data_IF_821889367879
#
_entry.id   IF_821889367879
#
_cell.length_a   1.000
_cell.length_b   1.000
_cell.length_c   1.000
_cell.angle_alpha   90.00
_cell.angle_beta   90.00
_cell.angle_gamma   90.00
#
_symmetry.space_group_name_H-M   'P 1'
#
loop_
_entity.id
_entity.type
_entity.pdbx_description
1 polymer ?
#
# COMPACT_ATOMS: atom_id res chain seq x y z
N UNK A 1 6.82 -54.72 17.82
CA UNK A 1 6.73 -54.83 16.56
C UNK A 1 7.64 -53.47 15.98
N UNK A 2 8.95 -53.78 15.76
CA UNK A 2 9.60 -52.99 14.90
C UNK A 2 9.65 -52.73 13.40
N UNK A 3 9.18 -51.43 12.91
CA UNK A 3 8.36 -51.21 11.56
C UNK A 3 9.62 -51.20 10.90
N UNK A 4 10.57 -51.92 10.00
CA UNK A 4 11.50 -51.73 9.38
C UNK A 4 11.34 -50.95 8.00
N UNK A 5 11.65 -49.92 8.03
CA UNK A 5 11.44 -49.01 6.55
C UNK A 5 12.57 -48.56 6.25
N UNK A 6 12.10 -49.58 4.84
CA UNK A 6 12.93 -50.16 3.78
C UNK A 6 13.58 -48.87 3.03
N UNK A 7 14.95 -49.08 2.27
CA UNK A 7 15.41 -48.22 1.34
C UNK A 7 14.61 -47.75 0.58
N UNK A 8 14.24 -48.43 -0.32
CA UNK A 8 12.74 -48.17 -1.42
C UNK A 8 11.35 -47.43 -1.10
N UNK A 9 11.06 -46.80 0.62
CA UNK A 9 10.51 -46.41 0.92
C UNK A 9 10.60 -45.37 1.15
N UNK A 10 11.81 -44.96 1.58
CA UNK A 10 12.79 -43.44 1.95
C UNK A 10 12.62 -42.87 0.43
N UNK A 11 13.20 -43.66 -0.37
CA UNK A 11 13.69 -43.24 -1.93
C UNK A 11 12.34 -42.53 -2.48
N UNK A 12 11.03 -43.70 -2.39
CA UNK A 12 9.55 -42.75 -2.74
C UNK A 12 9.06 -41.53 -1.96
N UNK A 13 9.19 -41.34 -0.59
CA UNK A 13 8.96 -40.30 0.04
C UNK A 13 9.82 -39.20 -0.41
N UNK A 14 11.03 -39.47 -0.41
CA UNK A 14 12.19 -38.35 -0.70
C UNK A 14 11.39 -37.72 -2.45
N UNK A 15 11.54 -38.49 -3.61
CA UNK A 15 10.54 -38.55 -5.04
C UNK A 15 9.30 -37.55 -4.85
N UNK A 16 8.68 -37.80 -3.37
CA UNK A 16 7.37 -37.46 -4.28
C UNK A 16 7.11 -36.28 -3.07
N UNK A 17 8.17 -35.60 -2.04
CA UNK A 17 8.41 -34.20 -1.81
C UNK A 17 8.87 -33.55 -2.41
N UNK A 18 10.20 -33.65 -3.64
CA UNK A 18 10.76 -33.24 -4.41
C UNK A 18 9.39 -32.46 -5.30
N UNK A 19 8.84 -33.70 -6.22
CA UNK A 19 7.76 -33.30 -7.15
C UNK A 19 6.87 -32.27 -6.50
N UNK A 20 6.19 -32.60 -5.12
CA UNK A 20 5.77 -31.44 -4.67
C UNK A 20 6.32 -30.21 -4.10
N UNK A 21 7.69 -30.10 -4.28
CA UNK A 21 8.35 -28.95 -4.43
C UNK A 21 8.90 -28.03 -5.00
N UNK A 22 8.91 -28.85 -6.58
CA UNK A 22 8.46 -28.41 -7.94
C UNK A 22 7.74 -27.31 -8.33
N UNK A 23 6.53 -26.90 -7.48
CA UNK A 23 5.53 -26.61 -7.64
C UNK A 23 5.30 -25.29 -6.50
N UNK A 24 6.12 -24.97 -6.25
CA UNK A 24 6.13 -23.51 -4.98
C UNK A 24 7.64 -23.08 -4.91
N UNK A 25 7.96 -22.72 -6.14
CA UNK A 25 9.34 -22.24 -6.25
C UNK A 25 10.54 -22.34 -6.13
N UNK A 26 11.25 -21.30 -6.28
CA UNK A 26 12.77 -21.66 -6.25
C UNK A 26 13.01 -21.51 -4.01
N UNK A 27 13.42 -22.71 -3.52
CA UNK A 27 13.60 -22.19 -1.64
C UNK A 27 14.70 -21.56 -1.79
N UNK A 28 14.86 -20.58 -1.53
CA UNK A 28 16.10 -19.91 -0.98
C UNK A 28 16.93 -20.48 0.34
N UNK A 29 17.91 -20.36 -0.10
CA UNK A 29 18.84 -21.05 0.73
C UNK A 29 19.82 -19.85 1.29
N UNK A 30 20.29 -19.87 2.48
CA UNK A 30 20.63 -18.81 3.30
C UNK A 30 21.74 -18.02 3.05
N UNK A 31 22.40 -18.41 1.77
CA UNK A 31 23.50 -17.51 1.19
C UNK A 31 23.12 -17.03 -0.36
N UNK A 32 21.73 -17.29 -0.76
CA UNK A 32 21.08 -17.34 -2.05
C UNK A 32 20.03 -15.85 -1.62
N UNK A 33 20.18 -14.77 -3.01
CA UNK A 33 20.11 -13.51 -2.58
C UNK A 33 18.70 -13.72 -3.72
N UNK A 34 18.01 -12.95 -2.79
CA UNK A 34 16.37 -12.82 -3.86
C UNK A 34 16.84 -11.81 -5.04
N UNK A 35 16.74 -12.37 -6.22
CA UNK A 35 16.32 -12.04 -7.85
C UNK A 35 15.14 -11.18 -7.45
N UNK A 36 15.39 -9.60 -7.97
CA UNK A 36 14.01 -8.78 -7.80
C UNK A 36 13.99 -7.91 -9.12
N UNK A 37 13.06 -7.64 -9.47
CA UNK A 37 12.86 -6.86 -10.63
C UNK A 37 11.81 -5.99 -10.54
N UNK A 38 12.17 -4.68 -10.59
CA UNK A 38 11.24 -3.19 -10.52
C UNK A 38 10.61 -2.96 -11.85
N UNK A 39 9.42 -2.71 -11.46
CA UNK A 39 8.30 -2.14 -12.74
C UNK A 39 7.70 -0.82 -12.63
N UNK A 40 7.94 -0.14 -13.71
CA UNK A 40 7.49 1.40 -13.01
C UNK A 40 8.85 2.29 -12.20
N UNK A 41 9.18 3.22 -12.81
CA UNK A 41 10.57 3.70 -12.84
C UNK A 41 10.46 4.87 -12.49
N UNK A 42 9.38 5.50 -12.29
CA UNK A 42 8.43 7.24 -12.19
C UNK A 42 9.41 7.41 -10.94
N UNK A 43 8.95 8.32 -10.03
CA UNK A 43 9.54 9.07 -8.73
C UNK A 43 9.47 8.08 -7.54
N UNK A 44 8.23 7.42 -7.75
CA UNK A 44 8.38 6.01 -6.32
C UNK A 44 8.92 5.45 -6.91
N UNK A 45 9.33 4.37 -7.99
CA UNK A 45 9.57 3.34 -8.69
C UNK A 45 11.22 3.43 -8.36
N UNK A 46 11.60 4.71 -8.55
CA UNK A 46 13.24 5.20 -8.53
C UNK A 46 13.61 5.12 -6.98
N UNK A 47 12.29 5.68 -6.12
CA UNK A 47 12.44 5.91 -4.16
C UNK A 47 12.84 4.37 -3.89
N UNK A 48 11.68 3.65 -4.13
CA UNK A 48 12.05 1.72 -4.25
C UNK A 48 13.31 1.39 -4.41
N UNK A 49 13.52 1.43 -5.70
CA UNK A 49 14.99 0.96 -5.86
C UNK A 49 15.85 1.65 -5.40
N UNK A 50 15.74 2.65 -4.88
CA UNK A 50 16.94 3.04 -3.91
C UNK A 50 17.19 2.34 -2.13
N UNK A 51 15.72 2.04 -1.95
CA UNK A 51 15.33 0.85 -0.63
C UNK A 51 15.53 -0.32 -0.89
N UNK A 52 15.81 -0.64 -2.43
CA UNK A 52 16.06 -2.18 -2.30
C UNK A 52 17.79 -1.92 -2.81
N UNK A 53 18.43 -1.36 -3.11
CA UNK A 53 19.74 -0.65 -2.97
C UNK A 53 20.32 -0.09 -1.63
N UNK A 54 19.73 -0.20 -0.87
CA UNK A 54 20.14 0.20 0.71
C UNK A 54 19.96 -0.97 1.18
N UNK A 55 18.58 -2.07 1.24
CA UNK A 55 19.20 -3.44 1.69
C UNK A 55 20.25 -4.43 1.30
N UNK A 56 20.61 -4.31 -0.06
CA UNK A 56 21.56 -4.75 -0.68
C UNK A 56 22.60 -4.49 -0.19
N UNK A 57 23.23 -3.46 0.01
CA UNK A 57 23.87 -2.87 1.07
C UNK A 57 24.44 -3.22 2.23
N UNK A 58 23.60 -3.54 3.17
CA UNK A 58 23.24 -3.38 4.02
C UNK A 58 23.26 -4.92 4.48
N UNK A 59 22.62 -5.65 3.80
CA UNK A 59 22.55 -7.40 3.80
C UNK A 59 22.66 -8.29 3.01
N UNK A 60 23.30 -7.62 1.62
CA UNK A 60 23.68 -8.34 0.50
C UNK A 60 23.03 -9.92 0.23
N UNK A 61 21.76 -9.71 0.65
CA UNK A 61 20.78 -11.00 0.60
C UNK A 61 19.60 -10.64 -0.21
N UNK A 62 19.90 -9.84 -1.40
CA UNK A 62 18.62 -9.39 -2.73
C UNK A 62 20.03 -8.63 -3.89
N UNK A 63 19.28 -8.90 -4.78
CA UNK A 63 19.76 -8.35 -5.48
C UNK A 63 19.07 -7.64 -7.56
N UNK A 64 19.16 -6.63 -7.66
CA UNK A 64 18.26 -6.07 -9.03
C UNK A 64 18.91 -6.46 -9.87
N UNK A 65 18.05 -7.64 -10.74
CA UNK A 65 18.16 -8.35 -12.11
C UNK A 65 17.64 -7.68 -13.03
N UNK A 66 16.55 -7.37 -12.69
CA UNK A 66 15.89 -6.47 -14.26
C UNK A 66 15.11 -5.41 -14.17
N UNK A 67 14.66 -4.24 -14.88
CA UNK A 67 14.09 -3.19 -14.55
C UNK A 67 13.14 -3.25 -15.61
N UNK A 68 12.10 -2.91 -15.69
CA UNK A 68 10.74 -2.26 -16.58
C UNK A 68 10.41 -0.83 -17.01
N UNK A 69 10.42 0.06 -17.58
CA UNK A 69 9.27 1.17 -17.63
C UNK A 69 9.57 1.62 -19.31
N UNK A 70 8.20 2.45 -19.61
CA UNK A 70 7.40 2.37 -20.66
C UNK A 70 7.86 3.65 -21.36
N UNK A 71 8.60 4.64 -20.24
CA UNK A 71 9.27 5.53 -20.80
C UNK A 71 11.09 5.76 -20.66
N UNK A 72 11.45 5.87 -22.09
CA UNK A 72 13.11 5.27 -22.00
C UNK A 72 13.55 6.24 -21.66
N UNK A 73 13.77 7.54 -20.93
CA UNK A 73 14.20 8.49 -20.12
C UNK A 73 14.20 7.90 -18.63
N UNK A 74 13.13 7.28 -18.55
CA UNK A 74 13.39 6.48 -16.59
C UNK A 74 13.85 5.51 -16.51
N UNK A 75 13.86 4.69 -17.56
CA UNK A 75 14.54 3.02 -17.98
C UNK A 75 15.76 3.80 -17.84
N UNK A 76 16.46 4.70 -18.86
CA UNK A 76 17.90 4.63 -18.61
C UNK A 76 18.86 4.87 -17.76
N UNK A 77 17.46 6.36 -16.89
CA UNK A 77 18.09 6.79 -15.55
C UNK A 77 18.55 6.06 -14.72
N UNK A 78 17.44 4.77 -14.92
CA UNK A 78 17.62 3.74 -13.25
C UNK A 78 18.61 3.15 -13.85
N UNK A 79 18.66 2.21 -15.38
CA UNK A 79 19.62 1.11 -15.61
C UNK A 79 20.95 1.70 -15.23
N UNK A 80 21.49 2.95 -15.17
CA UNK A 80 22.88 3.95 -14.71
C UNK A 80 22.83 3.30 -13.20
N UNK A 81 22.16 3.80 -12.91
CA UNK A 81 22.15 3.05 -10.80
C UNK A 81 22.00 1.96 -10.38
N UNK A 82 21.94 0.81 -11.65
CA UNK A 82 21.58 -0.97 -11.42
C UNK A 82 22.57 -1.57 -12.68
N UNK A 83 24.13 -1.24 -12.89
CA UNK A 83 25.04 -1.64 -13.69
C UNK A 83 24.86 -3.32 -13.81
N UNK A 84 24.34 -3.90 -14.63
CA UNK A 84 23.88 -5.55 -14.90
C UNK A 84 22.50 -6.19 -14.83
N UNK A 85 21.78 -5.18 -14.22
CA UNK A 85 19.94 -5.31 -14.20
C UNK A 85 19.99 -4.87 -16.14
N UNK A 86 18.71 -6.38 -16.75
CA UNK A 86 18.46 -6.29 -17.83
C UNK A 86 17.52 -5.02 -17.87
N UNK A 87 17.42 -4.47 -19.06
CA UNK A 87 16.48 -3.62 -19.11
C UNK A 87 14.91 -4.19 -20.06
N UNK A 88 13.81 -3.82 -19.93
CA UNK A 88 12.63 -4.42 -20.43
C UNK A 88 11.80 -2.54 -21.01
N UNK A 89 10.77 -3.15 -21.80
CA UNK A 89 9.67 -1.93 -21.88
C UNK A 89 8.20 -2.56 -21.58
N UNK A 90 8.88 -3.91 -21.72
CA UNK A 90 7.22 -5.10 -22.11
C UNK A 90 7.46 -5.97 -20.51
N UNK A 91 6.74 -5.52 -19.31
CA UNK A 91 6.55 -6.20 -18.27
C UNK A 91 6.69 -8.29 -18.61
N UNK A 92 5.71 -8.16 -19.46
CA UNK A 92 5.56 -9.95 -19.69
C UNK A 92 6.61 -10.39 -20.51
N UNK A 93 7.91 -9.69 -21.27
CA UNK A 93 9.26 -10.41 -21.58
C UNK A 93 9.94 -10.51 -20.14
N UNK A 94 10.19 -9.19 -19.26
CA UNK A 94 10.26 -9.46 -18.20
C UNK A 94 10.20 -10.80 -17.19
N UNK A 95 8.68 -10.83 -17.55
CA UNK A 95 8.14 -11.91 -16.40
C UNK A 95 8.51 -13.70 -17.14
N UNK A 96 9.09 -13.43 -18.28
CA UNK A 96 9.66 -14.87 -18.91
C UNK A 96 10.79 -15.36 -18.46
N UNK A 97 11.47 -14.49 -17.68
CA UNK A 97 12.78 -15.08 -16.97
C UNK A 97 12.83 -15.91 -16.22
N UNK A 98 13.22 -17.11 -16.04
CA UNK A 98 13.37 -17.87 -15.04
C UNK A 98 13.98 -17.77 -13.68
N UNK A 99 14.45 -16.79 -13.16
CA UNK A 99 15.09 -16.21 -12.14
C UNK A 99 14.48 -15.33 -11.22
N UNK A 100 13.84 -14.65 -11.83
CA UNK A 100 13.37 -13.95 -11.04
C UNK A 100 12.26 -14.77 -9.38
N UNK A 101 12.93 -13.96 -8.04
CA UNK A 101 12.25 -14.26 -6.89
C UNK A 101 10.71 -13.04 -6.47
N UNK A 102 11.18 -11.98 -7.22
CA UNK A 102 10.22 -11.02 -6.15
C UNK A 102 10.51 -10.12 -7.43
N UNK A 103 9.05 -8.93 -7.25
CA UNK A 103 8.68 -8.07 -8.77
C UNK A 103 8.55 -6.86 -7.51
N UNK A 104 8.56 -5.67 -7.66
CA UNK A 104 8.37 -4.45 -6.98
C UNK A 104 7.56 -3.58 -8.09
N UNK A 105 6.10 -3.72 -7.82
CA UNK A 105 5.50 -2.99 -8.38
C UNK A 105 5.06 -1.31 -8.06
N UNK A 106 5.45 -0.45 -9.12
CA UNK A 106 5.27 1.11 -8.96
C UNK A 106 4.91 1.83 -10.02
N UNK A 107 3.67 1.43 -10.97
CA UNK A 107 3.36 1.91 -11.60
C UNK A 107 2.06 2.27 -11.77
N UNK A 108 1.43 3.31 -12.36
CA UNK A 108 -0.19 3.76 -12.17
C UNK A 108 -0.80 2.55 -11.45
N UNK A 109 -1.65 3.12 -10.71
CA UNK A 109 -2.99 2.18 -9.97
C UNK A 109 -3.57 1.12 -11.08
N UNK A 110 -4.30 1.39 -12.21
CA UNK A 110 -4.64 0.85 -13.32
C UNK A 110 -3.54 -0.31 -13.83
N UNK A 111 -2.18 -0.48 -13.35
CA UNK A 111 -1.08 -1.74 -13.69
C UNK A 111 -1.37 -2.51 -12.35
N UNK A 112 -1.38 -2.04 -11.39
CA UNK A 112 -1.25 -2.47 -10.39
C UNK A 112 -1.85 -4.20 -9.95
N UNK A 113 -3.27 -4.45 -10.46
CA UNK A 113 -3.72 -5.72 -10.55
C UNK A 113 -2.95 -6.55 -11.80
N UNK A 114 -3.18 -6.41 -12.90
CA UNK A 114 -2.75 -6.79 -14.30
C UNK A 114 -1.09 -7.60 -13.63
N UNK A 115 -0.25 -6.37 -13.55
CA UNK A 115 1.46 -6.80 -13.36
C UNK A 115 1.81 -8.02 -12.02
N UNK A 116 0.82 -7.46 -11.12
CA UNK A 116 0.75 -8.23 -9.95
C UNK A 116 0.08 -9.84 -10.20
N UNK A 117 -1.11 -10.05 -10.68
CA UNK A 117 -1.79 -11.47 -11.21
C UNK A 117 -0.44 -11.89 -11.45
N UNK A 118 0.39 -11.29 -13.04
CA UNK A 118 0.97 -12.01 -13.96
C UNK A 118 2.38 -12.51 -13.19
N UNK A 119 3.11 -11.77 -12.43
CA UNK A 119 3.93 -11.80 -11.35
C UNK A 119 3.77 -13.17 -10.34
N UNK A 120 2.47 -13.05 -9.81
CA UNK A 120 2.01 -14.44 -9.31
C UNK A 120 2.23 -15.59 -9.79
N UNK A 121 1.21 -15.36 -11.21
CA UNK A 121 1.46 -17.01 -11.93
C UNK A 121 3.42 -17.58 -12.60
N UNK A 122 3.99 -16.35 -12.38
CA UNK A 122 5.18 -16.66 -12.99
C UNK A 122 5.72 -17.74 -11.48
N UNK A 123 4.99 -17.46 -10.23
CA UNK A 123 5.75 -17.63 -8.51
C UNK A 123 6.55 -16.78 -8.22
N UNK A 124 6.36 -15.73 -8.40
CA UNK A 124 7.18 -14.32 -7.50
C UNK A 124 6.60 -14.05 -6.44
N UNK A 125 7.08 -13.23 -5.58
CA UNK A 125 6.30 -13.11 -4.23
C UNK A 125 6.38 -11.23 -5.08
N UNK A 126 5.74 -10.72 -4.40
CA UNK A 126 5.61 -9.22 -5.43
C UNK A 126 5.34 -8.38 -3.92
N UNK A 127 5.66 -7.05 -4.35
CA UNK A 127 5.67 -5.82 -3.40
C UNK A 127 4.81 -4.86 -4.32
N UNK A 128 3.83 -4.13 -4.13
CA UNK A 128 2.74 -3.82 -4.91
C UNK A 128 2.71 -2.13 -4.29
N UNK A 129 3.07 -1.06 -4.68
CA UNK A 129 2.81 0.18 -4.58
C UNK A 129 1.34 0.37 -4.26
N UNK A 130 0.61 1.06 -3.15
CA UNK A 130 -0.87 1.54 -2.65
C UNK A 130 -0.96 2.53 -3.89
N UNK A 131 -2.56 2.17 -4.10
CA UNK A 131 -3.54 1.43 -3.66
C UNK A 131 -3.24 -0.24 -4.17
N UNK A 132 -3.41 -1.03 -3.09
CA UNK A 132 -3.13 -2.49 -3.83
C UNK A 132 -3.58 -2.69 -5.10
N UNK A 133 -4.51 -2.26 -5.72
CA UNK A 133 -5.33 -2.37 -6.98
C UNK A 133 -5.93 -0.72 -7.41
N UNK A 134 -6.62 -1.06 -8.53
CA UNK A 134 -7.36 0.46 -9.00
C UNK A 134 -8.53 0.13 -8.09
N UNK A 135 -9.39 -1.36 -8.62
CA UNK A 135 -11.34 -1.25 -7.97
C UNK A 135 -10.72 -2.36 -6.86
N UNK A 136 -12.16 -2.45 -5.98
CA UNK A 136 -12.43 -3.66 -4.96
C UNK A 136 -12.27 -5.09 -5.66
N UNK A 137 -12.80 -4.96 -6.81
CA UNK A 137 -13.20 -6.12 -7.79
C UNK A 137 -11.64 -6.94 -8.14
N UNK A 138 -10.98 -5.84 -8.43
CA UNK A 138 -9.02 -6.10 -8.45
C UNK A 138 -8.80 -7.10 -7.36
N UNK A 139 -8.98 -6.48 -5.76
CA UNK A 139 -8.25 -6.89 -5.08
C UNK A 139 -8.92 -8.08 -4.67
N UNK A 140 -10.35 -8.54 -4.69
CA UNK A 140 -10.18 -9.68 -4.27
C UNK A 140 -9.86 -10.87 -5.22
N UNK A 141 -9.45 -10.17 -6.75
CA UNK A 141 -9.22 -11.94 -7.63
C UNK A 141 -7.26 -11.58 -7.14
N UNK A 142 -6.70 -10.97 -6.89
CA UNK A 142 -5.60 -10.76 -6.38
C UNK A 142 -5.12 -11.47 -4.95
N UNK A 143 -6.01 -11.37 -3.64
CA UNK A 143 -5.69 -12.07 -2.96
C UNK A 143 -6.26 -13.53 -3.41
N UNK A 144 -6.83 -13.93 -4.14
CA UNK A 144 -7.43 -15.18 -4.01
C UNK A 144 -5.70 -15.75 -5.31
N UNK A 145 -5.18 -15.07 -5.73
CA UNK A 145 -4.13 -15.51 -6.32
C UNK A 145 -2.85 -15.74 -5.71
N UNK A 146 -2.98 -14.62 -4.95
CA UNK A 146 -1.59 -14.93 -3.54
C UNK A 146 -2.37 -16.34 -2.41
N UNK A 147 -2.94 -16.46 -2.21
CA UNK A 147 -3.61 -17.70 -1.49
C UNK A 147 -3.48 -19.11 -2.28
N UNK A 148 -4.01 -18.91 -3.32
CA UNK A 148 -3.65 -19.81 -4.62
C UNK A 148 -2.22 -20.30 -4.95
N UNK A 149 -1.49 -19.47 -5.02
CA UNK A 149 -0.09 -19.67 -5.56
C UNK A 149 1.05 -19.94 -4.44
N UNK A 150 0.84 -19.00 -2.97
CA UNK A 150 1.08 -19.49 -2.00
C UNK A 150 2.15 -18.63 -1.97
N UNK A 151 2.00 -17.31 -2.13
CA UNK A 151 3.19 -16.51 -2.59
C UNK A 151 3.36 -15.19 -1.48
N UNK A 152 4.17 -14.51 -1.11
CA UNK A 152 4.54 -13.19 -0.27
C UNK A 152 3.89 -12.37 -1.04
N UNK A 153 2.60 -11.30 -0.58
CA UNK A 153 2.44 -10.29 -0.87
C UNK A 153 2.46 -8.84 -0.36
N UNK A 154 3.24 -7.99 -0.42
CA UNK A 154 3.49 -7.02 -0.02
C UNK A 154 2.36 -5.38 -0.33
N UNK A 155 1.67 -5.18 0.29
CA UNK A 155 1.31 -3.41 -0.01
C UNK A 155 1.82 -2.35 0.24
N UNK A 156 2.40 -1.12 -0.20
CA UNK A 156 3.76 -0.22 0.00
C UNK A 156 2.87 0.97 0.38
N UNK A 157 2.54 0.70 1.82
CA UNK A 157 1.89 1.27 2.88
C UNK A 157 3.05 1.25 4.25
N UNK A 158 4.23 2.41 4.09
CA UNK A 158 5.30 2.22 5.16
C UNK A 158 5.00 2.13 6.43
N UNK A 159 3.70 3.19 6.96
CA UNK A 159 3.43 3.15 7.99
C UNK A 159 2.80 1.98 8.78
N UNK A 160 2.78 0.64 8.14
CA UNK A 160 2.19 -0.46 8.68
C UNK A 160 3.13 -1.36 9.14
N UNK A 161 4.48 -0.62 8.77
CA UNK A 161 5.74 -1.23 9.49
C UNK A 161 6.39 -0.27 10.47
N UNK A 162 5.65 1.00 10.94
CA UNK A 162 6.36 1.77 11.47
C UNK A 162 5.99 1.16 13.32
N UNK A 163 7.02 1.44 14.13
CA UNK A 163 6.59 0.92 15.83
C UNK A 163 5.32 1.57 16.03
N UNK A 164 5.34 3.05 15.83
CA UNK A 164 4.17 3.75 16.30
C UNK A 164 2.50 3.19 16.30
N UNK A 165 2.41 2.67 14.81
CA UNK A 165 1.20 1.66 15.07
C UNK A 165 0.84 0.39 15.44
N UNK A 166 2.49 -0.12 16.03
CA UNK A 166 2.11 -1.37 16.80
C UNK A 166 2.38 -1.01 18.65
N UNK A 167 2.46 0.28 18.96
CA UNK A 167 2.40 1.09 20.18
C UNK A 167 0.85 1.22 20.39
N UNK A 168 0.56 2.08 18.79
CA UNK A 168 -1.25 2.02 19.37
C UNK A 168 -1.96 0.76 19.37
N UNK A 169 -2.00 -0.21 18.38
CA UNK A 169 -2.48 -1.46 19.48
C UNK A 169 -2.36 -2.43 20.37
N UNK A 170 -1.02 -1.99 20.95
CA UNK A 170 -0.75 -2.23 21.97
C UNK A 170 -1.82 -1.89 23.32
N UNK A 171 -1.91 -0.25 23.13
CA UNK A 171 -2.68 0.69 23.75
C UNK A 171 -4.16 0.18 23.13
N UNK A 172 -4.62 -0.21 22.57
CA UNK A 172 -6.17 -0.18 22.02
C UNK A 172 -6.63 -1.58 22.98
N UNK A 173 -5.68 -3.00 22.73
CA UNK A 173 -5.70 -3.85 23.08
C UNK A 173 -5.65 -4.15 24.75
N UNK A 174 -4.89 -3.18 25.26
CA UNK A 174 -4.53 -2.72 26.70
C UNK A 174 -6.15 -2.37 27.69
N UNK A 175 -7.00 -1.61 26.82
CA UNK A 175 -8.19 -1.41 26.88
C UNK A 175 -8.07 0.10 28.00
N UNK A 176 -6.93 1.00 27.72
CA UNK A 176 -6.84 2.11 28.13
C UNK A 176 -7.77 2.93 28.02
N UNK A 177 -8.08 2.98 26.99
CA UNK A 177 -9.18 3.77 25.96
C UNK A 177 -10.39 3.44 26.64
N UNK A 178 -10.97 2.49 27.06
CA UNK A 178 -12.06 1.59 26.98
C UNK A 178 -12.56 1.00 25.40
N UNK A 179 -13.67 1.08 24.75
CA UNK A 179 -14.11 0.85 23.65
C UNK A 179 -14.12 2.07 22.36
N UNK A 180 -13.64 1.70 21.98
CA UNK A 180 -13.59 2.52 20.34
C UNK A 180 -14.41 2.66 20.05
N UNK A 181 -15.09 4.05 19.58
CA UNK A 181 -15.99 4.45 18.79
C UNK A 181 -15.83 4.73 17.67
N UNK A 182 -14.61 6.16 17.85
CA UNK A 182 -14.58 6.94 16.56
C UNK A 182 -13.24 7.06 16.38
N UNK A 183 -12.77 6.68 15.17
CA UNK A 183 -11.06 7.29 14.48
C UNK A 183 -11.61 8.39 13.33
N UNK A 184 -10.54 9.30 13.38
CA UNK A 184 -10.31 9.89 12.51
C UNK A 184 -8.88 9.93 11.77
N UNK A 185 -8.92 10.57 10.72
CA UNK A 185 -7.42 11.54 10.26
C UNK A 185 -7.52 11.88 9.23
N UNK A 186 -6.54 12.46 8.77
CA UNK A 186 -5.92 13.73 8.06
C UNK A 186 -4.97 12.70 6.80
N UNK A 187 -4.96 13.56 5.63
CA UNK A 187 -3.24 13.50 4.70
C UNK A 187 -3.67 14.65 3.87
N UNK A 188 -3.80 15.87 4.43
CA UNK A 188 -3.89 17.29 3.72
C UNK A 188 -2.89 17.64 3.10
N UNK A 189 -2.72 18.54 2.05
CA UNK A 189 -1.67 19.06 1.60
C UNK A 189 -2.44 20.51 0.85
N UNK A 190 -0.87 21.58 0.67
CA UNK A 190 -1.24 22.64 -0.34
C UNK A 190 -0.24 22.81 -1.43
N UNK A 191 -0.06 22.88 -2.24
CA UNK A 191 1.30 22.96 -3.58
C UNK A 191 0.64 24.30 -3.98
N UNK A 192 1.22 25.18 -4.00
CA UNK A 192 1.06 26.55 -4.53
C UNK A 192 0.81 26.23 -6.48
N UNK A 193 1.62 25.40 -6.56
CA UNK A 193 1.26 25.05 -8.02
C UNK A 193 0.32 23.73 -8.65
N UNK A 194 -0.26 23.83 -7.97
CA UNK A 194 -1.47 22.53 -7.58
C UNK A 194 -0.86 21.46 -7.42
N UNK A 195 -1.45 20.33 -6.62
CA UNK A 195 -1.20 19.25 -6.03
C UNK A 195 -1.28 18.36 -7.19
N UNK A 196 0.13 17.27 -7.57
CA UNK A 196 -0.14 16.52 -8.83
C UNK A 196 0.18 16.93 -9.69
N UNK A 197 0.75 18.58 -10.05
CA UNK A 197 0.94 19.27 -11.31
C UNK A 197 2.30 19.12 -11.81
N UNK A 198 2.91 17.98 -11.98
CA UNK A 198 4.41 17.71 -11.98
C UNK A 198 4.81 18.23 -13.30
N UNK A 199 6.14 18.91 -13.31
CA UNK A 199 6.56 19.12 -14.31
C UNK A 199 6.44 17.98 -15.82
N UNK A 200 6.03 18.51 -16.72
CA UNK A 200 5.40 17.56 -17.94
C UNK A 200 7.11 17.84 -18.84
N UNK A 201 7.61 16.74 -19.41
CA UNK A 201 8.69 17.05 -20.78
C UNK A 201 7.54 17.41 -22.30
N UNK A 202 8.14 18.05 -22.46
CA UNK A 202 7.30 18.56 -23.77
C UNK A 202 7.61 17.60 -25.02
N UNK A 203 8.72 17.07 -24.94
CA UNK A 203 9.28 16.79 -26.23
C UNK A 203 9.50 15.19 -25.96
N UNK A 204 8.92 14.79 -24.81
CA UNK A 204 8.22 12.95 -24.79
C UNK A 204 7.21 12.80 -24.92
N UNK A 205 7.17 12.09 -25.90
CA UNK A 205 5.58 11.33 -26.86
C UNK A 205 6.00 9.79 -27.19
N UNK A 206 4.80 9.06 -27.94
CA UNK A 206 4.81 8.19 -28.34
C UNK A 206 5.72 8.17 -30.14
N UNK A 207 5.82 8.77 -30.74
CA UNK A 207 6.17 9.80 -31.92
C UNK A 207 7.85 9.90 -31.46
N UNK A 208 8.12 11.03 -30.09
CA UNK A 208 9.44 10.60 -29.91
C UNK A 208 10.55 9.73 -30.45
N UNK A 209 11.64 9.84 -30.76
CA UNK A 209 12.67 8.75 -30.56
C UNK A 209 13.84 9.11 -29.64
N UNK A 210 14.64 7.97 -29.13
CA UNK A 210 15.54 7.86 -27.86
C UNK A 210 15.16 8.03 -26.59
N UNK A 211 15.29 9.08 -26.01
CA UNK A 211 15.45 8.71 -24.66
C UNK A 211 13.70 9.61 -24.25
N UNK A 212 13.49 10.23 -25.05
CA UNK A 212 12.20 10.86 -24.99
C UNK A 212 11.02 9.78 -25.16
N UNK A 213 11.20 8.46 -26.06
CA UNK A 213 10.14 7.89 -26.59
C UNK A 213 9.36 7.26 -25.27
N UNK A 214 8.00 7.37 -25.27
CA UNK A 214 6.87 6.31 -24.59
C UNK A 214 6.20 5.90 -25.15
N UNK A 215 6.10 4.54 -24.59
CA UNK A 215 4.87 3.40 -25.02
C UNK A 215 3.62 4.15 -24.68
N UNK A 216 3.26 4.81 -25.45
CA UNK A 216 1.79 4.71 -24.79
C UNK A 216 0.85 4.24 -24.82
N UNK A 217 0.57 2.99 -25.61
CA UNK A 217 -0.51 2.18 -25.90
C UNK A 217 -0.09 0.95 -24.53
N UNK A 218 1.55 0.80 -24.41
CA UNK A 218 1.37 -0.02 -23.58
C UNK A 218 1.20 0.43 -21.84
N UNK A 219 1.48 2.08 -21.91
CA UNK A 219 1.27 2.69 -20.54
C UNK A 219 -0.58 2.79 -20.49
N UNK A 220 -1.50 2.52 -21.47
CA UNK A 220 -2.69 2.96 -21.74
C UNK A 220 -3.54 1.35 -21.00
N UNK A 221 -2.72 0.25 -21.43
CA UNK A 221 -3.06 -0.85 -21.01
C UNK A 221 -4.47 -1.41 -21.65
N UNK A 222 -5.55 -1.52 -20.53
CA UNK A 222 -7.06 -2.07 -20.33
C UNK A 222 -7.81 -0.50 -20.69
N UNK A 223 -7.05 0.40 -19.63
CA UNK A 223 -7.90 1.53 -19.94
C UNK A 223 -8.03 2.40 -21.43
N UNK A 224 -9.12 3.27 -21.01
CA UNK A 224 -9.58 3.90 -22.37
C UNK A 224 -9.09 4.32 -23.73
N UNK A 225 -8.98 4.05 -24.66
CA UNK A 225 -8.02 4.30 -25.64
C UNK A 225 -8.24 5.79 -26.22
N UNK A 226 -7.06 6.05 -26.43
CA UNK A 226 -7.30 7.46 -26.44
C UNK A 226 -5.50 8.10 -27.39
N UNK A 227 -5.41 9.36 -28.26
CA UNK A 227 -4.49 10.49 -28.70
C UNK A 227 -3.68 10.25 -27.40
N UNK A 228 -2.38 10.44 -27.63
CA UNK A 228 -1.45 10.76 -26.36
C UNK A 228 -1.84 11.96 -25.53
N UNK A 229 -1.54 11.87 -24.45
CA UNK A 229 -1.79 13.29 -23.68
C UNK A 229 -0.90 13.12 -22.83
N UNK A 230 0.01 14.88 -22.55
CA UNK A 230 1.18 14.66 -22.20
C UNK A 230 0.59 14.60 -20.25
N UNK A 231 -0.21 15.60 -20.08
CA UNK A 231 -0.46 15.92 -18.48
C UNK A 231 -1.61 14.20 -18.05
N UNK A 232 -1.60 13.73 -18.59
CA UNK A 232 -2.69 12.48 -18.07
C UNK A 232 -1.27 11.39 -17.79
N UNK A 233 -0.33 11.17 -18.71
CA UNK A 233 0.93 10.31 -18.27
C UNK A 233 1.78 10.74 -17.34
N UNK A 234 2.27 12.43 -17.44
CA UNK A 234 2.88 12.95 -16.29
C UNK A 234 2.06 12.80 -15.07
N UNK A 235 0.58 13.19 -14.86
CA UNK A 235 -0.19 13.53 -13.75
C UNK A 235 -1.40 12.81 -13.70
N UNK A 236 -1.58 11.26 -13.68
CA UNK A 236 -2.30 10.16 -13.69
C UNK A 236 -3.51 10.25 -12.73
N UNK A 237 -2.69 10.96 -11.44
CA UNK A 237 -3.65 10.90 -10.24
C UNK A 237 -5.20 11.85 -10.79
N UNK A 238 -5.32 12.80 -11.58
CA UNK A 238 -5.81 13.55 -11.95
C UNK A 238 -7.20 13.22 -12.53
N UNK A 239 -6.98 11.64 -13.67
CA UNK A 239 -7.68 11.53 -14.02
C UNK A 239 -8.58 9.85 -13.12
N UNK A 240 -9.92 9.38 -13.41
CA UNK A 240 -10.58 8.37 -12.75
C UNK A 240 -9.81 6.69 -13.63
N UNK A 241 -10.07 7.27 -15.00
CA UNK A 241 -9.15 5.98 -15.49
C UNK A 241 -7.63 5.39 -15.04
N UNK A 242 -7.30 5.81 -14.34
CA UNK A 242 -6.02 5.61 -13.77
C UNK A 242 -5.73 5.45 -12.33
N UNK A 243 -6.93 6.29 -11.34
CA UNK A 243 -6.33 6.43 -9.98
C UNK A 243 -7.55 6.85 -9.66
N UNK A 244 -8.06 6.60 -8.24
CA UNK A 244 -8.83 6.70 -7.48
C UNK A 244 -8.74 8.15 -6.69
N UNK A 245 -7.99 9.54 -7.50
CA UNK A 245 -7.71 10.53 -6.73
C UNK A 245 -6.73 10.40 -5.08
N UNK A 246 -7.62 11.25 -4.66
CA UNK A 246 -7.33 11.28 -2.65
C UNK A 246 -7.49 10.60 -1.95
N UNK A 247 -8.55 9.38 -2.56
CA UNK A 247 -9.22 8.12 -1.73
C UNK A 247 -7.76 7.54 -1.75
N UNK A 248 -7.46 6.82 -2.78
CA UNK A 248 -6.63 6.01 -3.02
C UNK A 248 -5.18 6.32 -3.06
N UNK A 249 -4.62 8.24 -3.13
CA UNK A 249 -3.52 8.19 -2.78
C UNK A 249 -3.14 8.59 -1.89
N UNK A 250 -3.97 9.02 -0.76
CA UNK A 250 -4.42 9.96 0.67
C UNK A 250 -4.63 8.92 1.51
N UNK A 251 -5.56 8.45 1.69
CA UNK A 251 -6.86 8.10 2.54
C UNK A 251 -6.27 6.24 2.71
N UNK A 252 -5.41 6.13 1.78
CA UNK A 252 -4.74 4.68 2.20
C UNK A 252 -3.75 4.42 3.08
N UNK A 253 -3.14 5.70 2.86
CA UNK A 253 -2.19 6.17 4.16
C UNK A 253 -2.46 5.95 5.35
N UNK A 254 -3.54 6.36 5.86
CA UNK A 254 -4.05 6.59 6.95
C UNK A 254 -5.66 5.69 6.92
N UNK A 255 -5.71 4.57 6.41
CA UNK A 255 -7.29 3.55 6.85
C UNK A 255 -5.96 2.39 6.56
N UNK A 256 -4.91 2.32 6.11
CA UNK A 256 -4.63 0.90 6.47
C UNK A 256 -3.56 0.74 7.96
N UNK A 257 -2.77 1.59 8.07
CA UNK A 257 -2.52 2.02 10.10
C UNK A 257 -3.62 2.01 10.87
N UNK A 258 -5.04 2.60 10.66
CA UNK A 258 -6.10 2.41 11.35
C UNK A 258 -6.42 0.56 11.99
N UNK A 259 -6.47 0.11 10.41
CA UNK A 259 -6.74 -1.54 10.57
C UNK A 259 -5.62 -2.12 11.11
N UNK A 260 -4.10 -1.38 11.42
CA UNK A 260 -3.23 -2.67 12.05
C UNK A 260 -3.47 -1.92 14.01
N UNK A 261 -3.99 -0.92 14.02
CA UNK A 261 -4.27 -0.89 15.51
C UNK A 261 -5.49 -1.46 15.97
N UNK A 262 -6.33 -1.36 15.05
CA UNK A 262 -7.91 -2.00 15.41
C UNK A 262 -7.89 -3.26 15.25
N UNK A 263 -7.60 -4.02 14.12
CA UNK A 263 -7.50 -5.31 13.71
C UNK A 263 -8.62 -5.44 12.77
N UNK A 264 -9.01 -4.47 12.44
CA UNK A 264 -10.42 -4.32 11.86
C UNK A 264 -10.48 -5.48 10.65
N UNK A 265 -11.85 -5.82 10.99
CA UNK A 265 -12.40 -6.42 9.52
C UNK A 265 -12.80 -5.84 8.48
N UNK A 266 -13.55 -6.27 7.43
CA UNK A 266 -14.31 -5.09 6.42
C UNK A 266 -15.20 -4.21 6.81
N UNK A 267 -14.93 -3.05 6.13
CA UNK A 267 -16.38 -1.95 6.78
C UNK A 267 -17.66 -2.51 6.61
N UNK A 268 -18.33 -2.41 7.54
CA UNK A 268 -20.20 -2.45 7.13
C UNK A 268 -20.99 -1.66 6.22
N UNK A 269 -20.82 -0.35 6.32
CA UNK A 269 -20.78 0.71 5.76
C UNK A 269 -19.86 1.56 5.20
N UNK A 270 -20.10 2.07 3.72
CA UNK A 270 -19.11 2.90 3.27
C UNK A 270 -19.52 4.02 2.64
N UNK A 271 -19.52 5.49 3.10
CA UNK A 271 -19.71 6.63 2.32
C UNK A 271 -18.25 7.77 1.73
N UNK A 272 -18.63 8.42 1.03
CA UNK A 272 -17.35 9.04 -0.02
C UNK A 272 -18.47 10.49 -0.06
N UNK A 273 -17.67 11.62 0.13
CA UNK A 273 -17.87 12.98 0.29
C UNK A 273 -16.80 14.04 -0.38
N UNK A 274 -17.27 15.25 -1.26
CA UNK A 274 -16.28 15.88 -1.84
C UNK A 274 -16.50 16.36 -2.63
N UNK A 275 -15.30 17.57 -3.95
CA UNK A 275 -15.61 17.90 -5.03
C UNK A 275 -14.58 18.65 -5.20
N UNK A 276 -14.60 18.61 -6.76
CA UNK A 276 -13.44 19.83 -7.17
C UNK A 276 -13.85 21.20 -6.82
N UNK A 277 -13.64 21.96 -6.26
CA UNK A 277 -13.79 23.22 -5.57
C UNK A 277 -13.07 23.86 -6.24
N UNK A 278 -11.87 24.14 -6.14
CA UNK A 278 -10.52 25.05 -5.92
C UNK A 278 -10.14 24.94 -7.88
N UNK A 279 -9.08 23.47 -7.69
CA UNK A 279 -8.69 23.99 -8.91
C UNK A 279 -9.21 24.01 -10.54
N UNK A 280 -8.66 24.62 -11.33
CA UNK A 280 -9.69 24.26 -12.76
C UNK A 280 -8.50 24.14 -13.29
N UNK A 281 -7.67 22.69 -13.33
CA UNK A 281 -6.87 22.28 -14.25
C UNK A 281 -7.19 20.85 -15.74
N UNK A 282 -8.16 20.73 -15.68
CA UNK A 282 -8.86 19.98 -16.43
C UNK A 282 -8.63 18.36 -15.71
N UNK A 283 -8.68 18.44 -13.97
CA UNK A 283 -8.37 17.06 -13.19
C UNK A 283 -10.18 16.91 -13.24
N UNK A 284 -10.42 15.43 -12.68
CA UNK A 284 -11.53 14.97 -12.82
C UNK A 284 -11.63 14.42 -11.77
N UNK A 285 -10.54 14.02 -10.53
CA UNK A 285 -10.52 13.69 -9.71
C UNK A 285 -10.79 14.87 -8.12
N UNK A 286 -11.71 14.91 -7.35
CA UNK A 286 -11.96 15.88 -6.44
C UNK A 286 -10.45 16.61 -5.59
N UNK A 287 -10.90 17.95 -5.28
CA UNK A 287 -9.73 18.67 -4.86
C UNK A 287 -9.86 18.28 -2.98
N UNK A 288 -10.71 18.12 -2.72
CA UNK A 288 -11.42 17.97 -1.44
C UNK A 288 -12.43 16.39 -1.61
N UNK A 289 -11.58 15.84 0.15
CA UNK A 289 -12.67 14.52 -0.15
C UNK A 289 -12.90 14.31 1.83
N UNK A 290 -13.88 13.13 1.36
CA UNK A 290 -13.81 12.60 3.05
C UNK A 290 -14.20 11.77 2.47
N UNK A 291 -13.81 9.95 3.23
CA UNK A 291 -13.74 9.16 3.23
C UNK A 291 -14.79 8.56 4.84
N UNK A 292 -15.64 8.04 4.91
CA UNK A 292 -16.75 7.41 6.15
C UNK A 292 -16.79 6.44 5.81
N UNK A 293 -16.56 5.20 7.14
CA UNK A 293 -16.94 3.60 7.22
C UNK A 293 -17.25 3.46 8.45
N UNK A 294 -18.24 2.80 8.63
CA UNK A 294 -18.71 1.99 9.86
C UNK A 294 -18.06 0.99 9.62
N UNK A 295 -18.19 0.12 11.20
CA UNK A 295 -17.02 -1.60 11.05
C UNK A 295 -18.15 -2.11 12.05
N UNK A 296 -18.10 -3.85 11.95
CA UNK A 296 -18.90 -4.07 12.72
C UNK A 296 -18.64 -4.57 14.01
N UNK A 297 -17.25 -3.89 14.64
CA UNK A 297 -16.71 -3.85 15.92
C UNK A 297 -17.90 -2.65 16.48
N UNK A 298 -19.11 -1.64 15.93
CA UNK A 298 -19.65 -0.55 16.29
C UNK A 298 -18.71 0.72 16.55
N UNK A 299 -17.70 1.04 15.62
CA UNK A 299 -17.19 1.99 15.83
C UNK A 299 -17.26 3.05 14.44
N UNK A 300 -16.98 4.02 13.93
CA UNK A 300 -16.56 4.54 12.18
C UNK A 300 -15.53 5.56 12.86
N UNK A 301 -14.80 5.01 11.09
CA UNK A 301 -13.29 5.43 10.82
C UNK A 301 -14.24 6.83 10.20
N UNK A 302 -13.37 8.08 10.21
CA UNK A 302 -13.90 8.93 9.20
C UNK A 302 -11.96 9.59 9.04
N UNK A 303 -11.93 10.05 6.94
CA UNK A 303 -10.90 10.35 6.74
C UNK A 303 -11.23 11.93 6.18
N UNK A 304 -10.67 12.83 6.31
CA UNK A 304 -11.16 14.29 5.37
C UNK A 304 -9.24 14.64 5.08
N UNK A 305 -9.34 15.22 3.45
CA UNK A 305 -8.22 15.64 3.30
C UNK A 305 -8.31 16.81 1.84
N UNK A 306 -7.77 17.37 1.87
CA UNK A 306 -7.57 18.38 0.79
C UNK A 306 -6.32 18.41 0.18
N UNK A 307 -6.21 18.80 -1.08
CA UNK A 307 -5.32 19.07 -1.76
C UNK A 307 -5.10 20.91 -1.94
N UNK A 308 -5.87 21.83 -1.34
CA UNK A 308 -5.91 23.26 -1.18
C UNK A 308 -5.53 23.65 0.05
N UNK A 309 -5.95 23.15 1.06
CA UNK A 309 -5.69 23.41 2.39
C UNK A 309 -4.55 22.16 3.07
N UNK A 310 -3.81 22.30 3.87
CA UNK A 310 -3.05 21.42 4.44
C UNK A 310 -3.52 20.96 6.20
N UNK A 311 -3.96 22.13 6.37
CA UNK A 311 -4.73 21.74 8.07
C UNK A 311 -5.87 21.02 7.50
N UNK A 312 -5.68 19.76 8.29
CA UNK A 312 -6.97 18.59 8.12
C UNK A 312 -7.45 18.32 9.82
N UNK A 313 -8.14 17.37 9.93
CA UNK A 313 -8.38 16.84 11.24
C UNK A 313 -7.88 16.32 12.15
N UNK A 314 -7.52 16.63 13.19
CA UNK A 314 -6.77 16.07 14.48
C UNK A 314 -6.29 14.32 14.25
N UNK A 315 -5.56 13.67 14.50
CA UNK A 315 -5.21 11.95 14.09
C UNK A 315 -5.75 11.47 15.61
N UNK A 316 -6.97 11.40 15.17
CA UNK A 316 -7.45 10.94 16.80
C UNK A 316 -8.01 9.02 17.17
N UNK A 317 -8.34 8.42 18.16
CA UNK A 317 -8.98 7.19 18.60
C UNK A 317 -9.68 7.42 19.74
N UNK A 318 -10.92 7.80 19.39
CA UNK A 318 -11.66 7.89 20.94
C UNK A 318 -12.58 6.72 21.38
N UNK A 319 -11.79 6.67 22.65
CA UNK A 319 -12.59 5.47 23.68
C UNK A 319 -13.69 6.21 24.51
N UNK A 320 -14.27 4.90 25.04
CA UNK A 320 -15.40 5.33 25.93
C UNK A 320 -14.89 5.91 27.30
N UNK A 321 -13.76 5.27 27.84
CA UNK A 321 -12.94 6.09 28.92
C UNK A 321 -11.79 7.08 28.64
N UNK A 322 -10.91 7.36 27.16
CA UNK A 322 -9.85 8.20 27.04
C UNK A 322 -10.00 8.12 25.58
N UNK A 323 -9.41 9.33 25.03
CA UNK A 323 -9.36 9.99 23.95
C UNK A 323 -7.39 9.98 23.62
N UNK A 324 -6.86 8.96 22.85
CA UNK A 324 -5.76 9.39 22.29
C UNK A 324 -5.65 10.03 20.87
N UNK A 325 -4.72 11.02 21.33
CA UNK A 325 -4.10 12.15 19.94
C UNK A 325 -3.51 11.37 19.51
N UNK A 326 -2.72 11.36 18.33
CA UNK A 326 -1.59 10.92 17.21
C UNK A 326 -1.54 11.66 16.64
N UNK A 327 -0.38 12.81 17.54
CA UNK A 327 0.01 14.42 17.13
C UNK A 327 -0.41 15.14 17.80
N UNK A 328 0.32 16.04 18.02
CA UNK A 328 0.57 17.50 18.82
C UNK A 328 -0.43 18.29 17.95
N UNK A 329 -1.03 19.28 18.27
CA UNK A 329 -2.03 20.49 17.34
C UNK A 329 -0.70 21.35 16.62
N UNK A 330 0.23 21.24 16.80
CA UNK A 330 1.58 22.76 16.84
C UNK A 330 2.76 21.48 15.86
N UNK A 331 2.68 20.68 15.53
CA UNK A 331 4.08 20.00 14.99
C UNK A 331 3.79 19.88 13.96
N UNK A 332 3.42 20.96 12.78
CA UNK A 332 3.63 21.51 11.37
C UNK A 332 1.62 20.87 11.20
N UNK A 333 1.36 21.29 10.06
CA UNK A 333 0.05 21.07 9.27
C UNK A 333 -0.65 20.02 9.00
N UNK A 334 0.44 18.64 8.97
CA UNK A 334 -0.16 17.58 8.89
C UNK A 334 0.21 16.12 9.88
N UNK A 335 0.30 16.81 11.82
CA UNK A 335 0.52 16.02 12.57
C UNK A 335 1.47 14.66 12.48
N UNK A 336 2.27 14.85 11.44
CA UNK A 336 2.91 13.05 10.82
C UNK A 336 3.93 13.20 11.86
N UNK A 337 4.46 13.47 12.22
CA UNK A 337 5.91 13.62 12.35
C UNK A 337 6.40 13.58 13.98
N UNK A 338 5.08 13.87 14.84
CA UNK A 338 5.20 13.77 16.16
C UNK A 338 5.48 12.37 16.63
N UNK A 339 6.63 12.57 17.41
CA UNK A 339 7.56 11.04 18.24
C UNK A 339 6.53 10.64 19.55
N UNK A 340 5.37 11.54 19.51
CA UNK A 340 4.50 11.64 20.63
C UNK A 340 3.15 11.28 20.42
N UNK A 341 2.21 10.38 21.50
CA UNK A 341 0.88 10.12 21.68
C UNK A 341 0.29 10.55 22.83
N UNK A 342 -0.51 11.06 22.90
CA UNK A 342 -1.09 11.64 24.28
C UNK A 342 -2.71 11.19 24.87
N UNK A 343 -2.84 10.40 25.88
CA UNK A 343 -3.83 9.90 25.94
C UNK A 343 -4.50 10.28 27.16
N UNK A 344 -5.98 11.06 27.21
CA UNK A 344 -6.31 12.35 27.53
C UNK A 344 -7.87 11.25 28.32
N UNK A 345 -8.16 11.24 29.45
CA UNK A 345 -9.55 10.39 29.90
C UNK A 345 -10.71 11.49 29.57
N UNK A 346 -11.47 10.65 29.40
CA UNK A 346 -12.90 11.40 29.62
C UNK A 346 -13.08 11.96 30.99
N UNK A 347 -13.58 13.05 30.76
CA UNK A 347 -13.99 13.51 31.89
C UNK A 347 -15.05 12.71 33.11
N UNK A 348 -15.69 11.74 32.59
CA UNK A 348 -16.49 11.05 33.75
C UNK A 348 -15.87 10.08 34.34
N UNK A 349 -14.53 9.24 33.62
CA UNK A 349 -13.50 8.47 33.52
C UNK A 349 -11.89 9.20 34.37
N UNK A 350 -12.03 10.37 35.05
CA UNK A 350 -10.74 10.96 35.47
C UNK A 350 -10.53 10.27 36.46
N UNK A 351 -11.02 10.56 37.19
CA UNK A 351 -10.32 9.71 38.89
C UNK A 351 -9.65 8.66 39.32
N UNK A 352 -10.75 7.74 37.79
CA UNK A 352 -10.00 6.30 37.70
C UNK A 352 -9.08 6.06 37.14
N UNK A 353 -9.19 7.11 36.30
CA UNK A 353 -8.07 7.05 35.43
C UNK A 353 -6.50 7.77 36.22
N UNK A 354 -6.72 8.33 36.80
CA UNK A 354 -5.82 9.30 38.41
C UNK A 354 -5.46 8.12 38.86
N UNK A 355 -6.32 7.25 39.43
CA UNK A 355 -6.17 6.21 40.49
C UNK A 355 -5.48 5.42 39.66
N UNK A 356 -5.52 4.96 38.34
CA UNK A 356 -4.75 3.35 37.91
C UNK A 356 -3.61 4.12 37.50
N UNK A 357 -3.51 5.01 36.81
CA UNK A 357 -2.40 5.69 36.35
C UNK A 357 -1.59 6.62 37.06
N UNK A 358 -1.44 7.42 38.23
CA UNK A 358 -1.68 8.31 38.79
C UNK A 358 -0.86 9.66 38.15
N UNK A 359 -1.29 9.98 37.18
CA UNK A 359 -1.45 11.43 36.22
C UNK A 359 -2.74 11.13 35.47
N UNK A 360 -3.16 12.37 35.56
CA UNK A 360 -4.51 13.56 34.35
C UNK A 360 -4.09 12.93 32.98
N UNK A 361 -2.89 12.78 32.76
CA UNK A 361 -2.51 11.82 31.39
C UNK A 361 -1.80 11.16 31.18
N UNK A 362 -1.44 10.31 29.97
CA UNK A 362 -0.48 9.90 29.77
C UNK A 362 0.37 10.26 28.34
N UNK A 363 1.45 10.19 28.40
CA UNK A 363 2.78 11.12 27.13
C UNK A 363 3.05 9.55 26.68
N UNK A 364 2.91 9.22 25.61
CA UNK A 364 3.76 7.36 25.02
C UNK A 364 4.67 8.19 24.07
N UNK A 365 5.74 8.53 24.86
CA UNK A 365 7.36 8.60 23.88
C UNK A 365 7.40 7.64 22.92
N UNK A 366 8.24 8.36 22.13
CA UNK A 366 8.85 7.10 20.80
C UNK A 366 8.39 6.62 19.39
N UNK A 367 7.11 7.31 19.56
CA UNK A 367 5.83 6.48 18.45
C UNK A 367 6.19 7.47 17.01
N UNK A 368 7.39 7.89 16.70
CA UNK A 368 7.72 8.37 15.72
C UNK A 368 7.85 7.44 14.84
N UNK A 369 7.93 7.85 13.31
CA UNK A 369 8.22 7.84 11.84
C UNK A 369 9.86 6.63 12.23
N UNK A 370 9.87 5.58 13.00
CA UNK A 370 10.89 4.73 12.20
C UNK A 370 11.71 4.67 11.11
N UNK A 371 11.59 5.09 10.02
CA UNK A 371 11.69 4.85 8.64
C UNK A 371 11.51 3.95 7.88
N UNK A 372 10.87 4.24 6.49
CA UNK A 372 10.12 3.75 5.28
C UNK A 372 11.17 2.19 5.10
N UNK A 373 12.36 2.36 5.61
CA UNK A 373 13.61 1.01 5.47
C UNK A 373 12.81 -0.03 5.51
N UNK A 374 12.36 -0.15 6.90
CA UNK A 374 11.87 -0.98 7.44
C UNK A 374 10.51 -1.50 6.88
N UNK A 375 9.99 -1.25 6.11
CA UNK A 375 8.40 -1.53 5.25
C UNK A 375 9.26 -2.65 4.08
N UNK A 376 10.47 -2.42 3.63
CA UNK A 376 11.01 -3.36 2.19
C UNK A 376 11.91 -4.07 2.98
N UNK A 377 12.49 -3.74 4.43
CA UNK A 377 12.93 -5.01 5.20
C UNK A 377 12.15 -6.21 5.26
N UNK A 378 11.10 -5.66 5.98
CA UNK A 378 9.87 -6.59 5.88
C UNK A 378 9.53 -7.24 4.87
N UNK A 379 9.77 -6.71 3.55
CA UNK A 379 9.00 -7.60 2.78
C UNK A 379 9.99 -8.87 2.52
N UNK A 380 11.40 -8.19 2.31
CA UNK A 380 12.56 -9.20 2.06
C UNK A 380 12.41 -10.38 3.17
N UNK A 381 12.51 -10.06 4.24
CA UNK A 381 12.64 -11.27 5.14
C UNK A 381 11.08 -11.98 5.28
N UNK A 382 10.50 -11.44 5.01
CA UNK A 382 9.28 -12.53 4.56
C UNK A 382 9.19 -13.27 3.58
N UNK A 383 9.99 -12.62 2.59
CA UNK A 383 10.40 -13.57 1.09
C UNK A 383 11.06 -15.07 1.72
N UNK A 384 11.92 -14.49 2.64
CA UNK A 384 12.60 -15.30 3.21
C UNK A 384 12.34 -16.92 3.74
N UNK A 385 11.35 -15.77 5.24
CA UNK A 385 11.10 -16.45 6.00
C UNK A 385 9.82 -17.21 6.02
N UNK A 386 8.95 -16.90 4.88
CA UNK A 386 7.26 -17.34 4.67
C UNK A 386 6.61 -16.79 5.18
N UNK A 387 6.56 -15.82 6.32
CA UNK A 387 5.88 -15.29 7.12
C UNK A 387 5.20 -13.91 6.57
N UNK A 388 4.01 -13.43 7.12
CA UNK A 388 3.02 -12.89 6.49
C UNK A 388 3.49 -11.32 6.96
N UNK A 389 3.35 -10.55 5.83
CA UNK A 389 4.21 -8.91 5.29
C UNK A 389 3.25 -8.30 6.33
N UNK A 390 3.71 -6.91 7.29
CA UNK A 390 3.02 -6.31 7.72
C UNK A 390 1.88 -5.75 6.93
N UNK A 391 1.73 -5.27 5.41
CA UNK A 391 0.53 -4.94 5.10
C UNK A 391 0.55 -5.90 3.59
N UNK A 392 -0.01 -7.22 4.67
CA UNK A 392 -0.34 -8.60 3.39
C UNK A 392 -1.45 -8.42 2.36
N UNK A 393 -2.02 -9.24 1.83
CA UNK A 393 -2.59 -8.88 0.89
C UNK A 393 -4.20 -8.95 1.44
N UNK A 394 -4.51 -9.31 2.53
CA UNK A 394 -5.96 -9.72 3.06
C UNK A 394 -6.20 -8.31 3.25
N UNK A 395 -4.93 -7.67 4.84
CA UNK A 395 -5.35 -6.19 4.91
C UNK A 395 -5.52 -5.43 3.75
N UNK A 396 -4.44 -5.49 2.83
CA UNK A 396 -4.91 -4.32 1.68
C UNK A 396 -6.06 -4.61 0.75
N UNK A 397 -6.90 -5.74 0.71
CA UNK A 397 -8.58 -5.57 0.59
C UNK A 397 -9.32 -5.14 1.44
N UNK A 398 -8.91 -5.21 2.75
CA UNK A 398 -9.76 -5.24 3.37
C UNK A 398 -9.76 -3.16 3.14
N UNK A 399 -8.48 -2.69 3.19
CA UNK A 399 -8.55 -1.08 2.99
C UNK A 399 -9.55 -0.52 1.77
N UNK A 400 -8.75 -1.82 0.77
CA UNK A 400 -9.30 -1.58 -0.75
C UNK A 400 -11.69 -1.06 -0.76
N UNK A 401 -11.47 -2.08 0.11
CA UNK A 401 -12.83 -2.38 0.39
C UNK A 401 -13.59 -0.72 1.13
N UNK A 402 -13.03 0.14 1.99
CA UNK A 402 -13.24 1.58 2.57
C UNK A 402 -12.96 2.57 1.23
N UNK A 403 -11.93 2.12 0.63
CA UNK A 403 -11.14 3.11 -0.53
C UNK A 403 -11.83 3.31 -1.51
N UNK A 404 -11.80 2.23 -2.23
CA UNK A 404 -12.86 2.22 -3.27
C UNK A 404 -14.22 2.08 -3.64
N UNK A 405 -15.12 2.08 -2.46
CA UNK A 405 -16.18 1.72 -2.41
C UNK A 405 -16.58 3.32 -1.63
N UNK A 406 -15.64 4.21 -0.87
CA UNK A 406 -15.68 5.32 -0.85
C UNK A 406 -15.47 6.64 -2.04
N UNK A 407 -15.09 5.88 -3.02
CA UNK A 407 -14.47 6.46 -4.47
C UNK A 407 -16.52 6.35 -5.47
N UNK A 408 -16.81 4.93 -5.18
CA UNK A 408 -17.54 4.37 -6.00
C UNK A 408 -18.99 5.28 -5.48
N UNK A 409 -18.97 5.55 -3.66
CA UNK A 409 -20.20 6.40 -3.34
C UNK A 409 -20.20 8.10 -3.71
N UNK A 410 -18.63 8.84 -3.46
CA UNK A 410 -19.10 9.91 -4.24
C UNK A 410 -19.65 9.91 -5.86
N UNK A 411 -18.71 9.21 -6.75
CA UNK A 411 -19.51 9.08 -7.82
C UNK A 411 -20.60 8.32 -8.33
N UNK A 412 -21.42 8.16 -7.59
CA UNK A 412 -23.07 7.20 -7.92
C UNK A 412 -23.93 7.86 -7.06
N UNK A 413 -23.10 8.62 -5.83
CA UNK A 413 -24.13 9.47 -5.21
C UNK A 413 -25.01 8.79 -4.25
N UNK A 414 -24.37 7.50 -3.47
CA UNK A 414 -25.16 6.49 -2.77
C UNK A 414 -23.97 6.05 -1.78
N UNK A 415 -24.65 5.43 -0.43
CA UNK A 415 -23.81 4.54 0.49
C UNK A 415 -24.21 3.34 -0.02
N UNK A 416 -22.80 2.36 0.02
CA UNK A 416 -22.86 0.92 0.01
C UNK A 416 -22.85 0.28 1.38
N UNK A 417 -23.24 -0.99 1.26
CA UNK A 417 -23.48 -1.79 2.46
C UNK A 417 -22.73 -3.13 2.05
N UNK A 418 -21.75 -3.63 2.56
CA UNK A 418 -20.61 -4.64 2.71
C UNK A 418 -21.44 -5.85 3.45
N UNK A 419 -20.99 -6.76 3.20
CA UNK A 419 -21.17 -8.02 4.24
C UNK A 419 -19.40 -8.32 4.52
N UNK A 420 -19.52 -9.83 5.47
CA UNK A 420 -18.14 -9.61 6.17
C UNK A 420 -17.00 -10.39 5.23
N UNK A 421 -17.24 -10.24 4.13
CA UNK A 421 -16.38 -11.08 3.25
C UNK A 421 -15.86 -9.36 2.52
N UNK A 422 -16.05 -8.81 2.45
CA UNK A 422 -16.44 -7.62 1.12
C UNK A 422 -16.52 -7.31 0.41
N UNK A 423 -17.94 -7.91 0.04
CA UNK A 423 -18.96 -8.40 -0.93
C UNK A 423 -19.84 -6.86 -0.84
N UNK A 424 -19.97 -5.98 -1.85
CA UNK A 424 -21.34 -4.96 -2.00
C UNK A 424 -22.57 -5.79 -2.02
N UNK A 425 -23.27 -5.48 -0.85
CA UNK A 425 -25.00 -6.02 -0.85
C UNK A 425 -25.58 -5.35 -1.52
N UNK A 426 -26.40 -5.69 -2.63
CA UNK A 426 -27.46 -5.48 -3.32
C UNK A 426 -28.61 -4.96 -2.31
N UNK A 427 -28.77 -3.61 -2.04
CA UNK A 427 -29.66 -2.52 -1.28
C UNK A 427 -30.76 -2.47 -2.38
#
# INVERSE_FOLDING_TARGET
MQNNVTRRGFVCGAAGLSAALALHGRILGANDRVNTAIVGLGGRGNWLLAKVQQRIAEKNDAQVVALCEVYQARLSAAAKKVPGAKTYTLYQELLERKDLDAVVVATPDHWHAPITLAALDRGCDVYCEKPMTHTLDEAAVVVAKVREKNRIMQVGVQATSWNRWQKVREIVQSGTLGKVVACQGTYSRNDPNGDWNWPINPAAGPDALGENHIDWKQWLGSAPQRSFDADRFFRFRKYWDYSGGIATDLHYHILAPFHIALENEHPSRVAGMGGLWVYNDGRETPDTFLTAADYPGKYSITIQSSQVNEIGPLMLLRGTHATMHLGDEWEGPQGRNTSVARIVPETPFRDDFLKKWGKDEIIVENVGNDGDQKHMDNFFDCVRSRQQPNCHADLGHKVMTGIDLSVRSYRQNKIFVVDSTGHVMNG
#
